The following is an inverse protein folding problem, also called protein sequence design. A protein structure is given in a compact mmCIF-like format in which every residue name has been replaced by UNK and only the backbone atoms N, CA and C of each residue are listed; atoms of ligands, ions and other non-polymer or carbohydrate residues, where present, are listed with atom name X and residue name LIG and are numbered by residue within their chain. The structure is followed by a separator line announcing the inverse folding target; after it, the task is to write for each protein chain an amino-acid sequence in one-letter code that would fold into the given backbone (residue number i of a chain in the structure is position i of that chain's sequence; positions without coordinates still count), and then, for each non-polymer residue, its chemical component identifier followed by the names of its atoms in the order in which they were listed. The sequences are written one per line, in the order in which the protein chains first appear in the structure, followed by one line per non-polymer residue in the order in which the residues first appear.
data_IF_312892232852
#
_entry.id   IF_312892232852
#
_cell.length_a   1.000
_cell.length_b   1.000
_cell.length_c   1.000
_cell.angle_alpha   90.00
_cell.angle_beta   90.00
_cell.angle_gamma   90.00
#
_symmetry.space_group_name_H-M   'P 1'
#
loop_
_entity.id
_entity.type
_entity.pdbx_description
1 polymer ?
#
# COMPACT_ATOMS: atom_id res chain seq x y z
N UNK A 1 0.61 -13.49 4.29
CA UNK A 1 -0.58 -13.31 3.29
C UNK A 1 -0.96 -14.21 2.06
N UNK A 2 -0.38 -15.38 1.66
CA UNK A 2 -0.95 -16.18 0.88
C UNK A 2 -1.55 -17.43 2.02
N UNK A 3 -1.02 -17.57 3.15
CA UNK A 3 -1.61 -18.55 4.33
C UNK A 3 -2.75 -18.32 4.51
N UNK A 4 -3.78 -17.27 4.06
CA UNK A 4 -4.39 -16.31 4.70
C UNK A 4 -5.41 -16.61 3.70
N UNK A 5 -5.11 -16.78 2.52
CA UNK A 5 -5.72 -16.68 1.17
C UNK A 5 -6.28 -15.41 0.14
N UNK A 6 -5.36 -14.61 0.82
CA UNK A 6 -5.16 -13.27 0.14
C UNK A 6 -3.66 -12.95 -0.57
N UNK A 7 -3.56 -11.80 -1.67
CA UNK A 7 -2.72 -10.91 -2.00
C UNK A 7 -2.47 -9.94 -0.93
N UNK A 8 -1.12 -9.68 -1.10
CA UNK A 8 -0.59 -8.19 -0.17
C UNK A 8 -1.61 -7.07 -0.08
N UNK A 9 -2.01 -6.90 -1.53
CA UNK A 9 -2.77 -5.50 -1.71
C UNK A 9 -3.96 -5.94 -1.10
N UNK A 10 -4.79 -6.61 -1.44
CA UNK A 10 -5.90 -6.80 -1.09
C UNK A 10 -6.23 -7.22 0.78
N UNK A 11 -4.84 -7.81 1.49
CA UNK A 11 -4.24 -7.45 2.74
C UNK A 11 -4.83 -5.91 2.80
N UNK A 12 -3.84 -5.43 2.40
CA UNK A 12 -3.82 -3.59 2.80
C UNK A 12 -4.42 -2.76 2.41
N UNK A 13 -5.93 -3.11 1.19
CA UNK A 13 -6.78 -2.52 0.92
C UNK A 13 -7.87 -2.64 2.72
N UNK A 14 -8.14 -4.28 3.21
CA UNK A 14 -8.50 -4.38 4.27
C UNK A 14 -8.43 -3.63 5.15
N UNK A 15 -7.00 -3.07 5.54
CA UNK A 15 -6.43 -2.18 7.09
C UNK A 15 -7.06 -1.08 6.55
N UNK A 16 -6.74 -0.58 5.20
CA UNK A 16 -6.82 0.93 4.82
C UNK A 16 -8.75 0.87 4.93
N UNK A 17 -9.16 0.32 4.67
CA UNK A 17 -11.00 0.46 5.11
C UNK A 17 -10.93 0.57 6.57
N UNK A 18 -10.58 -0.53 7.13
CA UNK A 18 -10.53 -0.29 9.11
C UNK A 18 -9.81 0.56 9.65
N UNK A 19 -8.89 1.54 8.76
CA UNK A 19 -8.69 2.71 9.29
C UNK A 19 -9.43 3.65 9.15
N UNK A 20 -10.54 4.06 8.48
CA UNK A 20 -11.88 4.45 7.87
C UNK A 20 -11.11 6.07 7.91
N UNK A 21 -10.46 6.55 7.44
CA UNK A 21 -9.99 7.80 7.53
C UNK A 21 -10.34 7.91 5.89
N UNK A 22 -10.17 7.23 5.15
CA UNK A 22 -11.21 7.27 3.64
C UNK A 22 -12.29 7.29 3.89
N UNK A 23 -13.25 8.37 2.87
CA UNK A 23 -14.21 8.64 2.99
C UNK A 23 -14.71 8.28 1.84
N UNK A 24 -13.97 7.44 0.73
CA UNK A 24 -14.54 7.16 -0.85
C UNK A 24 -13.57 5.72 -1.44
N UNK A 25 -13.93 5.11 -2.33
CA UNK A 25 -13.42 4.33 -2.64
C UNK A 25 -11.76 5.02 -3.59
N UNK A 26 -12.09 6.39 -4.24
CA UNK A 26 -10.81 6.92 -4.71
C UNK A 26 -9.92 7.72 -4.14
N UNK A 27 -10.38 7.79 -2.64
CA UNK A 27 -9.40 8.07 -1.05
C UNK A 27 -8.47 6.81 -0.89
N UNK A 28 -9.36 5.49 -0.70
CA UNK A 28 -8.37 4.70 -0.13
C UNK A 28 -7.44 4.41 -1.56
N UNK A 29 -7.73 4.31 -2.84
CA UNK A 29 -7.00 4.14 -3.87
C UNK A 29 -5.42 5.28 -3.92
N UNK A 30 -5.88 6.54 -3.35
CA UNK A 30 -5.19 7.32 -3.30
C UNK A 30 -4.00 7.25 -1.91
N UNK A 31 -4.75 7.19 -0.99
CA UNK A 31 -4.03 6.45 0.30
C UNK A 31 -2.96 5.20 0.22
N UNK A 32 -3.82 4.45 -0.86
CA UNK A 32 -2.34 3.10 -1.37
C UNK A 32 -1.43 3.37 -2.45
N UNK A 33 -1.80 4.61 -2.82
CA UNK A 33 -0.94 4.64 -4.05
C UNK A 33 -0.84 3.55 -5.10
N UNK A 34 -2.32 3.04 -5.25
CA UNK A 34 -2.66 2.52 -6.36
C UNK A 34 -3.69 3.22 -7.56
N UNK A 35 -3.57 2.91 -8.85
CA UNK A 35 -4.90 3.02 -9.35
C UNK A 35 -6.28 2.64 -9.64
N UNK A 36 -7.34 3.26 -10.06
CA UNK A 36 -8.66 2.87 -9.74
C UNK A 36 -9.16 1.69 -10.56
N UNK A 37 -8.18 1.11 -11.38
CA UNK A 37 -8.33 -0.14 -12.16
C UNK A 37 -7.87 -1.46 -11.24
N UNK A 38 -6.81 -1.18 -10.52
CA UNK A 38 -6.38 -1.93 -9.61
C UNK A 38 -7.32 -2.04 -8.65
N UNK A 39 -7.63 -0.88 -7.71
CA UNK A 39 -8.37 -0.94 -6.85
C UNK A 39 -9.51 -1.85 -7.32
N UNK A 40 -10.32 -1.44 -8.16
CA UNK A 40 -11.37 -1.72 -8.58
C UNK A 40 -11.45 -3.95 -8.91
N UNK A 41 -10.21 -4.08 -9.26
CA UNK A 41 -9.96 -5.55 -9.55
C UNK A 41 -9.93 -6.22 -8.12
N UNK A 42 -9.03 -5.43 -6.98
CA UNK A 42 -8.94 -6.06 -5.62
C UNK A 42 -10.55 -5.93 -4.86
N UNK A 43 -11.13 -4.74 -4.92
CA UNK A 43 -12.71 -4.89 -4.16
C UNK A 43 -13.54 -6.19 -4.55
N UNK A 44 -13.55 -6.19 -5.90
CA UNK A 44 -14.22 -7.59 -6.64
C UNK A 44 -14.22 -8.82 -5.68
N UNK A 45 -13.34 -9.79 -5.72
CA UNK A 45 -12.54 -10.92 -4.84
C UNK A 45 -13.04 -10.85 -4.00
N UNK A 46 -12.67 -9.14 -3.05
CA UNK A 46 -13.08 -9.32 -1.16
C UNK A 46 -14.76 -9.40 -1.11
N UNK A 47 -15.48 -8.48 -1.85
CA UNK A 47 -16.95 -8.27 -1.79
C UNK A 47 -17.45 -9.40 -2.07
N UNK A 48 -17.02 -10.60 -3.00
CA UNK A 48 -17.46 -11.76 -3.54
C UNK A 48 -17.24 -12.93 -2.05
N UNK A 49 -15.63 -12.84 -1.40
CA UNK A 49 -15.67 -13.39 0.26
C UNK A 49 -16.66 -13.29 1.16
N UNK A 50 -17.12 -12.50 0.94
CA UNK A 50 -18.85 -11.20 1.65
C UNK A 50 -17.37 -10.84 2.54
N UNK A 51 -16.09 -10.09 2.68
CA UNK A 51 -15.29 -9.29 3.62
C UNK A 51 -15.88 -7.82 3.60
N UNK A 52 -15.91 -7.43 2.76
CA UNK A 52 -16.82 -6.44 1.98
C UNK A 52 -17.83 -6.09 1.96
N UNK A 53 -18.48 -4.86 2.50
CA UNK A 53 -19.42 -3.91 1.30
C UNK A 53 -19.86 -3.32 0.83
N UNK A 54 -20.58 -2.92 -0.10
CA UNK A 54 -20.73 -1.58 -0.82
C UNK A 54 -22.26 -1.10 -0.32
N UNK A 55 -21.26 0.62 0.60
CA UNK A 55 -22.48 1.22 1.27
C UNK A 55 -22.72 2.64 0.40
N UNK A 56 -24.01 2.86 -0.21
CA UNK A 56 -24.25 4.26 -0.77
C UNK A 56 -24.39 5.06 -0.06
N UNK A 57 -23.49 6.26 -0.11
CA UNK A 57 -23.83 7.55 0.58
C UNK A 57 -24.42 8.71 0.03
N UNK A 58 -25.46 8.19 -0.29
CA UNK A 58 -26.69 9.20 -0.80
C UNK A 58 -26.38 9.93 -2.11
N UNK A 59 -25.65 9.02 -3.22
CA UNK A 59 -25.01 9.74 -4.52
C UNK A 59 -24.61 9.02 -5.50
N UNK A 60 -23.71 9.42 -6.22
CA UNK A 60 -22.73 8.32 -7.28
C UNK A 60 -21.63 7.31 -6.66
N UNK A 61 -21.39 7.75 -5.40
CA UNK A 61 -20.10 7.09 -4.67
C UNK A 61 -20.33 6.11 -4.19
N UNK A 62 -20.16 4.82 -3.88
CA UNK A 62 -19.52 4.01 -3.24
C UNK A 62 -18.94 3.60 -2.11
N UNK A 63 -18.70 3.84 -0.82
CA UNK A 63 -17.71 3.51 0.09
C UNK A 63 -17.51 2.07 0.24
N UNK A 64 -16.54 1.40 0.19
CA UNK A 64 -16.81 -0.38 0.42
C UNK A 64 -15.85 -0.34 2.27
N UNK A 65 -16.91 -1.02 2.83
CA UNK A 65 -17.39 -0.84 4.39
C UNK A 65 -16.89 -2.88 4.75
N UNK A 66 -16.29 -2.35 5.69
CA UNK A 66 -15.67 -4.08 6.59
C UNK A 66 -17.31 -4.81 6.33
N UNK A 67 -17.39 -5.82 6.56
CA UNK A 67 -18.90 -7.04 7.09
C UNK A 67 -17.94 -7.51 8.62
N UNK A 68 -18.81 -7.48 9.65
CA UNK A 68 -18.14 -8.32 10.40
C UNK A 68 -17.52 -9.72 9.83
N UNK A 69 -17.34 -9.73 9.14
CA UNK A 69 -16.03 -11.32 8.67
C UNK A 69 -15.34 -10.36 8.04
N UNK A 70 -15.46 -9.42 7.53
CA UNK A 70 -14.05 -8.69 7.44
C UNK A 70 -13.21 -7.97 8.48
N UNK A 71 -13.72 -7.32 9.20
CA UNK A 71 -13.05 -6.87 10.67
C UNK A 71 -12.70 -8.41 11.49
N UNK A 72 -12.68 -9.49 11.54
CA UNK A 72 -12.38 -10.55 11.89
C UNK A 72 -11.15 -11.24 11.07
N UNK A 73 -11.10 -10.59 9.39
CA UNK A 73 -10.36 -11.32 8.88
C UNK A 73 -9.42 -10.04 8.89
N UNK A 74 -9.33 -8.69 9.82
CA UNK A 74 -8.28 -7.75 9.82
C UNK A 74 -7.45 -8.34 11.09
N UNK A 75 -8.09 -8.62 11.77
CA UNK A 75 -7.39 -9.06 13.26
C UNK A 75 -6.60 -10.16 12.78
N UNK A 76 -7.20 -11.56 12.11
CA UNK A 76 -5.82 -12.60 11.79
C UNK A 76 -4.84 -12.33 10.75
N UNK A 77 -5.16 -10.86 10.44
CA UNK A 77 -4.04 -10.50 9.54
C UNK A 77 -3.12 -9.45 10.51
N UNK A 78 -3.46 -8.90 11.09
CA UNK A 78 -2.85 -7.91 12.00
C UNK A 78 -1.98 -9.18 12.66
N UNK A 79 -2.54 -9.91 12.93
CA UNK A 79 -1.98 -11.26 14.29
C UNK A 79 -1.00 -11.84 13.39
N UNK A 80 -1.24 -12.30 12.21
CA UNK A 80 -0.01 -13.15 11.04
C UNK A 80 1.01 -12.04 11.25
N UNK A 81 0.88 -10.89 10.66
CA UNK A 81 1.80 -9.77 10.76
C UNK A 81 2.57 -9.51 11.70
N UNK A 82 2.25 -9.23 13.22
CA UNK A 82 3.24 -9.37 14.52
C UNK A 82 4.29 -10.36 14.60
N UNK A 83 3.47 -11.60 13.89
CA UNK A 83 4.02 -13.13 14.59
C UNK A 83 5.39 -12.79 13.35
N UNK A 84 4.70 -12.57 11.63
CA UNK A 84 6.34 -12.59 10.75
C UNK A 84 6.90 -11.24 11.46
N UNK A 85 6.47 -10.31 12.04
CA UNK A 85 7.72 -8.84 12.74
C UNK A 85 8.28 -9.30 13.77
N UNK A 86 8.08 -10.02 14.60
CA UNK A 86 8.50 -10.87 15.64
C UNK A 86 9.57 -11.58 15.26
N UNK A 87 9.23 -12.61 14.34
CA UNK A 87 10.53 -14.09 13.61
C UNK A 87 11.42 -12.89 13.27
N UNK A 88 11.23 -12.03 12.06
CA UNK A 88 12.31 -10.90 11.76
C UNK A 88 12.95 -9.80 12.97
N UNK A 89 12.42 -9.50 13.77
CA UNK A 89 12.96 -9.00 15.13
C UNK A 89 14.25 -9.23 15.30
N UNK A 90 13.62 -11.09 16.07
CA UNK A 90 14.44 -12.30 16.41
C UNK A 90 15.67 -12.21 15.43
N UNK A 91 15.43 -12.38 14.44
CA UNK A 91 16.60 -12.56 13.34
C UNK A 91 17.49 -11.63 13.03
N UNK A 92 16.70 -10.17 13.09
CA UNK A 92 17.59 -9.12 13.37
C UNK A 92 18.60 -8.86 14.48
N UNK A 93 17.92 -9.13 15.43
CA UNK A 93 18.73 -8.68 16.79
C UNK A 93 18.14 -7.40 17.16
N UNK A 94 18.72 -6.93 18.77
CA UNK A 94 18.55 -6.05 19.11
C UNK A 94 19.07 -4.31 18.43
N UNK A 95 19.98 -4.43 17.88
CA UNK A 95 20.09 -3.19 16.75
C UNK A 95 19.98 -3.64 15.11
N UNK A 96 19.32 -4.53 14.54
CA UNK A 96 19.17 -4.92 13.26
C UNK A 96 17.94 -3.73 12.51
N UNK A 97 16.88 -3.88 13.39
CA UNK A 97 16.12 -2.29 12.66
C UNK A 97 16.46 -1.46 12.29
N UNK A 98 17.22 -0.48 13.01
CA UNK A 98 18.12 0.65 12.96
C UNK A 98 19.14 0.48 12.09
N UNK A 99 19.45 -0.98 12.28
CA UNK A 99 21.04 -1.15 10.74
C UNK A 99 20.41 -1.10 9.62
N UNK A 100 18.95 -1.89 9.18
CA UNK A 100 18.10 -2.42 7.75
C UNK A 100 17.47 -0.74 7.62
N UNK A 101 17.08 0.09 8.70
CA UNK A 101 16.20 1.76 8.04
C UNK A 101 17.37 2.35 7.74
N UNK A 102 19.01 2.35 8.22
CA UNK A 102 19.89 3.35 8.03
C UNK A 102 20.33 2.84 6.23
N UNK A 103 20.66 1.30 5.95
CA UNK A 103 20.71 1.12 4.78
C UNK A 103 19.73 1.26 3.83
N UNK A 104 18.64 1.09 4.06
CA UNK A 104 17.48 1.63 3.03
C UNK A 104 17.52 3.19 3.40
N UNK A 105 17.09 3.77 4.10
CA UNK A 105 17.95 5.48 3.65
C UNK A 105 18.98 5.83 3.08
N UNK A 106 20.15 5.07 3.33
CA UNK A 106 21.30 5.53 2.06
C UNK A 106 20.88 4.68 0.71
N UNK A 107 20.00 4.07 0.71
CA UNK A 107 20.00 3.63 -0.97
C UNK A 107 18.71 4.66 -1.23
N UNK A 108 17.51 4.79 -0.44
CA UNK A 108 17.15 5.58 -1.45
C UNK A 108 17.39 7.42 -1.47
N UNK A 109 18.31 7.58 -0.42
CA UNK A 109 19.13 9.06 -0.87
C UNK A 109 19.81 8.77 -2.13
N UNK A 110 20.95 7.82 -2.71
CA UNK A 110 20.91 7.46 -3.90
C UNK A 110 20.67 7.43 -4.73
N UNK A 111 18.99 6.80 -4.99
CA UNK A 111 17.88 6.94 -6.19
C UNK A 111 17.74 8.27 -6.72
N UNK A 112 17.61 9.43 -4.96
CA UNK A 112 17.09 10.51 -5.43
C UNK A 112 17.96 11.10 -6.03
N UNK A 113 19.42 11.24 -5.68
CA UNK A 113 20.41 11.94 -6.41
C UNK A 113 20.48 11.64 -7.73
N UNK A 114 20.58 10.14 -8.12
CA UNK A 114 20.48 9.87 -9.13
C UNK A 114 19.83 10.48 -10.50
N UNK A 115 18.45 10.71 -9.48
CA UNK A 115 17.01 11.22 -10.67
C UNK A 115 17.15 12.87 -10.58
N UNK A 116 17.91 13.33 -9.61
CA UNK A 116 18.28 14.95 -10.05
C UNK A 116 19.62 14.95 -10.54
N UNK A 117 20.16 14.20 -11.10
CA UNK A 117 21.60 14.45 -11.95
C UNK A 117 20.94 14.11 -13.53
N UNK A 118 19.94 13.00 -13.63
CA UNK A 118 19.27 13.40 -15.08
C UNK A 118 18.37 14.19 -15.07
N UNK A 119 18.01 14.57 -14.57
CA UNK A 119 16.86 15.91 -14.78
C UNK A 119 17.77 17.33 -15.14
N UNK A 120 18.95 17.29 -14.50
CA UNK A 120 19.97 18.76 -14.62
C UNK A 120 20.46 18.11 -15.66
N UNK A 121 20.93 16.96 -16.22
CA UNK A 121 21.47 16.45 -17.67
C UNK A 121 20.63 16.66 -18.46
N UNK A 122 19.28 16.57 -18.73
CA UNK A 122 18.49 16.62 -19.55
C UNK A 122 18.39 18.30 -20.01
N UNK A 123 18.13 18.77 -18.29
CA UNK A 123 17.90 20.60 -18.54
C UNK A 123 19.47 21.36 -19.33
N UNK A 124 20.39 20.46 -19.32
CA UNK A 124 21.86 21.54 -19.77
C UNK A 124 22.22 20.79 -20.86
N UNK A 125 20.97 20.35 -22.15
CA UNK A 125 21.25 19.92 -23.31
C UNK A 125 20.70 21.45 -24.05
N UNK A 126 21.67 22.12 -24.57
CA UNK A 126 20.96 23.37 -25.44
C UNK A 126 20.27 23.14 -26.77
N UNK A 127 19.41 24.21 -26.92
CA UNK A 127 18.62 23.53 -28.10
C UNK A 127 19.50 23.89 -29.10
N UNK A 128 20.47 22.40 -30.26
CA UNK A 128 20.69 22.31 -31.32
C UNK A 128 20.82 23.71 -32.36
N UNK A 129 21.64 24.35 -32.22
CA UNK A 129 21.47 25.42 -33.37
C UNK A 129 21.64 24.93 -34.81
N UNK A 130 20.23 24.43 -35.53
CA UNK A 130 20.32 24.24 -37.23
C UNK A 130 20.53 25.22 -37.76
N UNK A 131 21.92 24.85 -38.38
CA UNK A 131 22.42 25.66 -39.96
C UNK A 131 22.16 25.27 -41.01
#
# INVERSE_FOLDING_TARGET
MAALGLELTQAQLLAAIADGSASSAAEIARFLGIDRSTLARNLKPLESAGLIARQGTGGKKVLPVLTPLGEAKVIEIHSTWLKAQEELSTLLGPDGADAVRAQMSTLRKAVHILESQDKEAADAVPPSSSN
#
